data_IF_009081389544
#
_entry.id   IF_009081389544
#
_cell.length_a   1.000
_cell.length_b   1.000
_cell.length_c   1.000
_cell.angle_alpha   90.00
_cell.angle_beta   90.00
_cell.angle_gamma   90.00
#
_symmetry.space_group_name_H-M   'P 1'
#
loop_
_entity.id
_entity.type
_entity.pdbx_description
1 polymer ?
#
# COMPACT_ATOMS: atom_id res chain seq x y z
N UNK A 1 -0.84 -21.95 6.10
CA UNK A 1 -0.99 -20.69 5.75
C UNK A 1 -1.63 -21.05 3.97
N UNK A 2 -2.42 -20.06 3.65
CA UNK A 2 -3.15 -20.40 2.41
C UNK A 2 -1.46 -19.76 1.30
N UNK A 3 -1.23 -20.34 0.34
CA UNK A 3 0.01 -19.70 -0.79
C UNK A 3 -0.68 -18.15 -0.57
N UNK A 4 -1.95 -17.65 -0.57
CA UNK A 4 -2.10 -16.23 -0.66
C UNK A 4 -1.86 -15.86 0.49
N UNK A 5 -2.16 -15.88 1.50
CA UNK A 5 -1.74 -15.14 2.72
C UNK A 5 -0.17 -15.29 2.81
N UNK A 6 0.27 -16.16 2.22
CA UNK A 6 2.09 -16.20 2.66
C UNK A 6 2.16 -15.23 1.14
N UNK A 7 2.24 -14.84 0.34
CA UNK A 7 1.99 -13.84 -0.61
C UNK A 7 1.92 -12.66 -0.08
N UNK A 8 0.75 -12.47 0.79
CA UNK A 8 0.55 -10.97 1.01
C UNK A 8 1.20 -10.58 2.63
N UNK A 9 1.70 -11.99 3.66
CA UNK A 9 2.54 -11.32 4.32
C UNK A 9 4.21 -11.05 3.73
N UNK A 10 4.15 -11.92 3.14
CA UNK A 10 5.83 -11.81 2.19
C UNK A 10 5.69 -10.15 1.51
N UNK A 11 4.68 -9.39 0.66
CA UNK A 11 4.34 -8.40 0.29
C UNK A 11 4.27 -7.21 1.87
N UNK A 12 3.60 -7.44 2.17
CA UNK A 12 3.38 -6.38 2.81
C UNK A 12 4.97 -6.19 3.90
N UNK A 13 5.61 -6.78 4.00
CA UNK A 13 6.72 -6.56 4.73
C UNK A 13 8.18 -6.14 3.98
N UNK A 14 7.97 -6.74 2.63
CA UNK A 14 9.18 -6.28 1.73
C UNK A 14 9.43 -4.96 1.93
N UNK A 15 8.24 -3.87 1.25
CA UNK A 15 8.60 -2.30 1.57
C UNK A 15 8.93 -1.85 2.94
N UNK A 16 8.53 -2.49 4.13
CA UNK A 16 9.33 -2.26 5.07
C UNK A 16 10.84 -2.75 5.41
N UNK A 17 10.84 -3.75 4.82
CA UNK A 17 12.65 -4.18 5.21
C UNK A 17 13.24 -3.29 4.26
N UNK A 18 13.37 -3.36 2.35
CA UNK A 18 13.43 -2.31 1.74
C UNK A 18 13.87 -0.60 2.40
N UNK A 19 12.62 -0.61 2.88
CA UNK A 19 12.67 0.97 3.52
C UNK A 19 14.23 1.55 4.69
N UNK A 20 13.96 0.02 6.14
CA UNK A 20 15.10 -0.09 7.53
C UNK A 20 16.48 -0.22 6.70
N UNK A 21 16.96 -0.97 5.41
CA UNK A 21 18.05 -0.89 4.51
C UNK A 21 18.36 -0.24 4.24
N UNK A 22 17.67 0.58 3.39
CA UNK A 22 18.51 2.00 2.51
C UNK A 22 18.60 2.94 3.90
N UNK A 23 17.58 2.99 4.63
CA UNK A 23 17.51 4.26 5.71
C UNK A 23 18.60 4.20 6.74
N UNK A 24 19.20 2.49 7.29
CA UNK A 24 19.92 2.24 8.48
C UNK A 24 21.58 1.66 7.43
N UNK A 25 21.39 1.36 6.73
CA UNK A 25 22.86 0.81 5.66
C UNK A 25 22.70 -0.73 7.33
N UNK A 26 21.83 -1.04 7.81
CA UNK A 26 22.32 -2.18 9.41
C UNK A 26 21.92 -3.37 8.60
N UNK A 27 22.24 -4.11 7.50
CA UNK A 27 21.95 -5.20 6.99
C UNK A 27 23.26 -5.68 6.36
N UNK A 28 23.56 -6.99 5.84
CA UNK A 28 24.30 -7.78 5.57
C UNK A 28 23.75 -8.85 4.25
N UNK A 29 23.95 -9.20 2.95
CA UNK A 29 23.69 -9.89 2.06
C UNK A 29 24.44 -11.26 1.84
N UNK A 30 24.03 -12.11 2.59
CA UNK A 30 24.60 -13.35 2.18
C UNK A 30 24.31 -14.07 0.87
N UNK A 31 25.02 -14.37 0.39
CA UNK A 31 25.39 -15.23 -0.77
C UNK A 31 25.07 -16.51 -0.26
N UNK A 32 24.68 -17.31 -0.93
CA UNK A 32 24.37 -18.85 -0.78
C UNK A 32 25.61 -19.59 -0.88
N UNK A 33 26.85 -19.20 -1.52
CA UNK A 33 28.00 -20.12 -1.25
C UNK A 33 28.83 -19.56 0.47
N UNK A 34 28.37 -18.09 0.73
CA UNK A 34 28.56 -18.07 1.95
C UNK A 34 27.95 -18.61 3.09
N UNK A 35 26.21 -18.98 3.47
CA UNK A 35 25.93 -19.22 4.47
C UNK A 35 25.99 -20.34 4.83
N UNK A 36 26.12 -21.05 6.10
CA UNK A 36 26.00 -22.51 6.60
C UNK A 36 25.13 -23.25 5.98
N UNK A 37 25.32 -24.49 5.61
CA UNK A 37 24.43 -25.50 5.08
C UNK A 37 22.97 -25.29 5.46
N UNK A 38 23.00 -25.10 6.99
CA UNK A 38 21.31 -25.01 7.55
C UNK A 38 20.86 -23.83 7.25
N UNK A 39 21.47 -22.39 7.18
CA UNK A 39 20.93 -21.49 6.66
C UNK A 39 21.05 -21.38 5.12
N UNK A 40 21.48 -22.30 4.21
CA UNK A 40 20.96 -22.15 2.85
C UNK A 40 20.00 -22.98 2.56
N UNK A 41 19.60 -24.86 3.79
CA UNK A 41 19.02 -25.18 3.78
C UNK A 41 17.55 -24.21 3.58
N UNK A 42 17.46 -23.44 5.11
CA UNK A 42 16.15 -22.80 4.87
C UNK A 42 15.80 -21.59 3.71
N UNK A 43 17.10 -21.18 3.05
CA UNK A 43 17.02 -20.30 2.33
C UNK A 43 16.72 -20.88 0.88
N UNK A 44 16.30 -22.16 0.34
CA UNK A 44 16.36 -23.13 -0.57
C UNK A 44 17.50 -22.77 -1.67
N UNK A 45 18.41 -22.19 -0.63
CA UNK A 45 19.90 -22.32 -1.81
C UNK A 45 19.87 -20.74 -2.56
N UNK A 46 18.68 -19.97 -2.21
CA UNK A 46 18.83 -18.45 -2.34
C UNK A 46 19.68 -17.58 -1.56
N UNK A 47 20.23 -16.34 -1.72
CA UNK A 47 21.03 -16.03 -1.10
C UNK A 47 19.81 -14.86 -0.41
N UNK A 48 20.37 -14.41 0.96
CA UNK A 48 19.52 -14.67 1.99
C UNK A 48 20.00 -12.59 2.44
N UNK A 49 19.55 -11.83 2.88
CA UNK A 49 19.39 -10.45 3.79
C UNK A 49 19.66 -10.95 5.32
N UNK A 50 20.33 -10.69 5.74
CA UNK A 50 20.97 -10.41 7.30
C UNK A 50 21.09 -9.87 8.14
N UNK A 51 19.70 -9.61 8.88
CA UNK A 51 19.74 -8.36 9.81
C UNK A 51 19.94 -8.54 11.18
N UNK A 52 20.97 -8.07 12.24
CA UNK A 52 21.39 -7.80 13.40
C UNK A 52 20.83 -7.20 14.05
N UNK A 53 19.74 -7.28 15.04
CA UNK A 53 18.38 -6.32 15.50
C UNK A 53 18.88 -6.50 17.39
N UNK A 54 18.97 -5.10 17.54
CA UNK A 54 19.14 -4.48 18.59
C UNK A 54 18.04 -4.24 19.52
N UNK A 55 17.19 -3.81 20.64
CA UNK A 55 18.59 -4.44 22.19
C UNK A 55 18.80 -6.08 22.31
N UNK A 56 17.40 -7.07 21.31
CA UNK A 56 17.78 -7.91 21.66
C UNK A 56 18.55 -9.09 21.18
N UNK A 57 19.72 -8.62 20.44
CA UNK A 57 20.69 -9.17 20.08
C UNK A 57 20.62 -10.94 18.77
N UNK A 58 19.33 -10.38 18.32
CA UNK A 58 19.10 -11.27 17.31
C UNK A 58 19.06 -11.11 15.93
N UNK A 59 19.51 -12.19 15.55
CA UNK A 59 20.19 -12.36 13.85
C UNK A 59 18.61 -12.51 13.10
N UNK A 60 18.06 -12.08 12.37
CA UNK A 60 17.05 -12.50 11.08
C UNK A 60 17.35 -12.87 10.02
N UNK A 61 17.11 -13.77 9.16
CA UNK A 61 17.54 -14.39 7.57
C UNK A 61 16.10 -13.73 6.71
N UNK A 62 16.42 -13.22 5.91
CA UNK A 62 15.28 -13.27 5.18
C UNK A 62 15.75 -13.28 3.84
N UNK A 63 15.25 -15.00 3.20
CA UNK A 63 15.76 -15.28 1.84
C UNK A 63 15.31 -14.23 0.82
N UNK A 64 15.85 -13.71 -0.30
CA UNK A 64 15.94 -13.07 -1.50
C UNK A 64 15.58 -13.70 -3.02
N UNK A 65 15.10 -13.53 -3.13
CA UNK A 65 14.42 -13.77 -5.01
C UNK A 65 15.72 -13.13 -6.02
N UNK A 66 15.71 -11.53 -5.27
CA UNK A 66 16.13 -10.73 -6.57
C UNK A 66 17.06 -10.07 -5.10
N UNK A 67 18.09 -9.90 -5.57
CA UNK A 67 19.17 -8.43 -4.43
C UNK A 67 19.22 -7.22 -5.80
N UNK A 68 19.13 -6.49 -4.74
CA UNK A 68 19.43 -5.17 -5.62
C UNK A 68 20.55 -4.42 -5.39
N UNK A 69 21.13 -3.76 -5.65
CA UNK A 69 22.20 -2.65 -5.78
C UNK A 69 21.90 -1.39 -5.25
N UNK A 70 20.27 -1.41 -6.18
CA UNK A 70 19.74 0.18 -5.35
C UNK A 70 18.74 -0.43 -4.06
N UNK A 71 18.70 -1.06 -3.21
CA UNK A 71 18.35 -1.41 -1.98
C UNK A 71 16.73 -2.25 -2.61
N UNK A 72 16.07 -2.09 -3.21
CA UNK A 72 15.24 -3.17 -4.16
C UNK A 72 15.28 -4.26 -3.82
N UNK A 73 15.62 -4.96 -2.72
CA UNK A 73 15.51 -6.78 -3.07
C UNK A 73 14.24 -7.02 -2.58
N UNK A 74 13.83 -8.28 -3.54
CA UNK A 74 12.81 -9.04 -3.28
C UNK A 74 12.77 -10.47 -2.66
N UNK A 75 12.63 -10.44 -1.29
CA UNK A 75 11.93 -11.36 -0.60
C UNK A 75 11.20 -12.55 -1.22
N UNK A 76 11.74 -13.93 -0.82
CA UNK A 76 11.53 -15.19 -1.13
C UNK A 76 10.31 -15.89 -0.69
N UNK A 77 10.65 -16.13 0.56
CA UNK A 77 9.22 -16.68 1.58
C UNK A 77 9.47 -16.47 2.63
N UNK A 78 9.66 -17.02 3.78
CA UNK A 78 9.44 -17.19 5.46
C UNK A 78 10.74 -15.91 5.48
N UNK A 79 10.57 -15.66 7.07
CA UNK A 79 11.37 -15.11 7.62
C UNK A 79 11.66 -15.79 9.09
N UNK A 80 13.46 -15.89 9.17
CA UNK A 80 13.84 -16.85 10.08
C UNK A 80 14.42 -16.44 11.12
N UNK A 81 14.10 -16.70 12.28
CA UNK A 81 15.33 -16.24 13.87
C UNK A 81 16.50 -17.36 13.89
N UNK A 82 17.72 -17.13 13.92
CA UNK A 82 18.94 -17.36 14.50
C UNK A 82 18.83 -17.69 15.80
N UNK A 83 18.80 -19.13 15.46
CA UNK A 83 18.81 -19.58 17.29
C UNK A 83 20.63 -20.67 17.43
N UNK A 84 20.59 -21.39 18.33
CA UNK A 84 21.90 -22.27 19.06
C UNK A 84 22.10 -22.95 17.55
N UNK A 85 20.83 -23.40 17.80
CA UNK A 85 21.23 -25.15 17.08
C UNK A 85 19.92 -24.86 15.36
N UNK A 86 19.95 -23.86 15.05
CA UNK A 86 19.33 -23.48 13.59
C UNK A 86 18.57 -22.55 13.82
N UNK A 87 17.53 -22.85 12.78
CA UNK A 87 16.76 -21.39 12.64
C UNK A 87 15.31 -21.61 12.92
N UNK A 88 14.52 -20.72 13.26
CA UNK A 88 13.40 -20.97 13.25
C UNK A 88 12.62 -19.68 12.63
N UNK A 89 11.35 -20.54 11.92
CA UNK A 89 9.98 -19.80 10.90
C UNK A 89 9.53 -18.78 12.25
N UNK A 90 9.80 -17.14 11.52
CA UNK A 90 8.57 -15.90 12.42
C UNK A 90 7.83 -15.51 11.59
N UNK A 91 7.25 -14.41 11.81
CA UNK A 91 6.10 -13.78 10.73
C UNK A 91 6.54 -12.32 10.57
N UNK A 92 5.89 -11.61 9.90
CA UNK A 92 6.07 -10.41 9.19
C UNK A 92 5.73 -9.65 10.46
N UNK A 93 4.85 -9.78 11.47
CA UNK A 93 4.53 -8.46 12.27
C UNK A 93 5.62 -8.75 13.61
N UNK A 94 6.48 -10.06 14.46
CA UNK A 94 7.55 -9.66 14.74
C UNK A 94 8.65 -8.69 13.90
N UNK A 95 8.69 -9.52 12.97
CA UNK A 95 10.07 -8.93 12.33
C UNK A 95 9.67 -7.19 12.08
N UNK A 96 8.50 -6.99 12.05
CA UNK A 96 8.11 -5.36 12.08
C UNK A 96 8.66 -4.70 13.17
N UNK A 97 7.86 -5.42 14.05
CA UNK A 97 8.25 -5.08 15.65
C UNK A 97 10.01 -4.86 16.08
N UNK A 98 10.14 -5.82 15.70
CA UNK A 98 11.98 -5.94 16.06
C UNK A 98 12.62 -4.89 15.23
N UNK A 99 12.29 -4.80 13.83
CA UNK A 99 13.19 -3.37 13.13
C UNK A 99 12.46 -2.20 13.69
N UNK A 100 11.28 -1.76 14.14
CA UNK A 100 11.13 -0.79 15.11
C UNK A 100 11.77 -0.48 16.32
N UNK A 101 12.10 -1.80 17.33
CA UNK A 101 13.18 -2.10 18.13
C UNK A 101 14.14 -1.07 18.24
N UNK A 102 14.93 -1.75 17.10
CA UNK A 102 16.48 -1.87 16.41
C UNK A 102 16.39 -0.08 16.26
N UNK A 103 15.77 0.48 15.26
CA UNK A 103 15.30 1.92 14.84
C UNK A 103 15.01 2.85 16.15
N UNK A 104 14.45 2.53 17.65
CA UNK A 104 14.77 2.77 19.07
C UNK A 104 15.83 3.29 19.74
N UNK A 105 16.44 2.14 19.56
CA UNK A 105 17.63 1.57 20.18
C UNK A 105 18.60 2.45 19.95
N UNK A 106 18.82 2.72 18.64
CA UNK A 106 20.03 3.16 17.94
C UNK A 106 19.33 4.83 17.95
N UNK A 107 18.18 5.25 17.81
CA UNK A 107 17.95 6.74 18.18
C UNK A 107 16.97 7.14 19.48
N UNK A 108 17.11 6.72 20.52
CA UNK A 108 16.82 6.75 21.92
C UNK A 108 16.98 7.81 22.54
N UNK A 109 17.95 8.80 22.38
CA UNK A 109 18.15 10.03 22.12
C UNK A 109 17.41 11.60 21.11
N UNK A 110 16.67 11.13 20.69
CA UNK A 110 15.65 11.72 20.02
C UNK A 110 14.57 11.94 20.74
N UNK A 111 13.94 12.92 20.64
CA UNK A 111 12.32 13.32 21.45
C UNK A 111 11.11 11.92 20.92
N UNK A 112 10.30 11.73 21.83
CA UNK A 112 9.50 10.76 22.14
C UNK A 112 9.31 9.78 20.78
N UNK A 113 9.71 9.48 20.06
CA UNK A 113 10.14 8.45 18.81
C UNK A 113 8.80 7.08 19.62
N UNK A 114 7.36 7.79 18.78
CA UNK A 114 6.01 6.72 18.62
C UNK A 114 5.64 5.83 18.32
N UNK A 115 6.80 4.42 18.36
CA UNK A 115 6.41 3.35 17.70
C UNK A 115 5.74 2.52 17.36
N UNK A 116 4.80 2.61 18.35
CA UNK A 116 3.38 1.90 18.51
C UNK A 116 2.41 2.54 17.22
N UNK A 117 2.67 4.09 16.84
CA UNK A 117 1.56 4.52 15.90
C UNK A 117 2.50 4.32 14.01
N UNK A 118 3.37 3.44 14.58
CA UNK A 118 4.00 3.60 13.00
C UNK A 118 3.89 2.00 12.92
N UNK A 119 3.75 0.88 14.05
CA UNK A 119 3.40 -0.35 14.04
C UNK A 119 1.65 -0.62 13.26
N UNK A 120 0.66 0.41 14.51
CA UNK A 120 -0.67 0.49 14.15
C UNK A 120 -0.52 0.83 12.40
N UNK A 121 -0.23 1.70 11.55
CA UNK A 121 -0.01 2.73 10.50
C UNK A 121 0.80 1.35 9.91
N UNK A 122 1.28 0.43 10.07
CA UNK A 122 2.23 -0.31 8.97
C UNK A 122 1.04 -1.89 9.51
N UNK A 123 0.37 -2.03 9.97
CA UNK A 123 -0.46 -3.42 10.68
C UNK A 123 -1.89 -2.75 9.34
N UNK A 124 -2.28 -1.59 9.48
CA UNK A 124 -3.33 -1.49 8.51
C UNK A 124 -3.23 -1.19 7.52
N UNK A 125 -1.96 -0.61 6.91
CA UNK A 125 -1.59 -0.77 5.35
C UNK A 125 -1.24 -2.34 4.92
N UNK A 126 -0.94 -3.73 5.59
CA UNK A 126 -1.13 -4.33 5.57
C UNK A 126 -2.26 -5.33 5.40
N UNK A 127 -3.08 -5.26 6.10
CA UNK A 127 -4.92 -5.22 5.75
C UNK A 127 -5.21 -4.88 4.56
N UNK A 128 -5.05 -3.54 4.57
CA UNK A 128 -5.71 -2.73 2.98
C UNK A 128 -4.48 -2.90 1.96
N UNK A 129 -3.78 -3.84 1.72
CA UNK A 129 -3.33 -4.68 0.69
C UNK A 129 -4.36 -6.13 0.74
N UNK A 130 -4.13 -6.30 1.75
CA UNK A 130 -5.59 -7.62 1.82
C UNK A 130 -6.48 -7.56 0.74
N UNK A 131 -6.88 -6.34 1.37
CA UNK A 131 -8.51 -5.97 0.64
C UNK A 131 -8.20 -5.28 -0.53
N UNK A 132 -7.11 -5.10 -1.12
CA UNK A 132 -6.90 -4.73 -2.62
C UNK A 132 -6.59 -5.96 -3.08
N UNK A 133 -5.94 -7.13 -2.87
CA UNK A 133 -5.43 -8.01 -3.68
C UNK A 133 -7.00 -8.97 -3.17
N UNK A 134 -7.89 -8.94 -2.58
CA UNK A 134 -9.21 -9.74 -2.40
C UNK A 134 -10.07 -9.14 -4.02
N UNK A 135 -10.26 -7.80 -3.57
CA UNK A 135 -11.14 -6.96 -4.73
C UNK A 135 -10.93 -7.06 -5.83
N UNK A 136 -9.42 -7.47 -6.17
CA UNK A 136 -8.59 -7.90 -7.48
C UNK A 136 -8.90 -9.05 -7.92
N UNK A 137 -9.06 -10.15 -7.08
CA UNK A 137 -8.52 -11.41 -7.24
C UNK A 137 -8.65 -12.43 -8.86
N UNK A 138 -9.88 -11.78 -9.65
CA UNK A 138 -10.18 -12.45 -10.67
C UNK A 138 -9.83 -11.93 -11.56
N UNK A 139 -9.31 -10.74 -11.66
CA UNK A 139 -8.87 -9.70 -12.80
C UNK A 139 -7.28 -9.25 -12.40
N UNK A 140 -6.43 -9.44 -11.49
CA UNK A 140 -5.19 -8.80 -11.38
C UNK A 140 -4.25 -9.68 -12.36
N UNK A 141 -4.08 -11.02 -12.66
CA UNK A 141 -3.52 -11.64 -13.57
C UNK A 141 -4.29 -11.07 -15.02
N UNK A 142 -5.16 -10.41 -15.12
CA UNK A 142 -5.41 -10.03 -16.62
C UNK A 142 -5.34 -8.59 -17.03
N UNK A 143 -4.39 -7.71 -16.05
CA UNK A 143 -3.81 -6.56 -15.46
C UNK A 143 -2.55 -6.73 -16.20
N UNK A 144 -1.87 -7.61 -15.62
CA UNK A 144 -0.18 -8.37 -15.97
C UNK A 144 0.24 -8.83 -17.33
N UNK A 145 -0.78 -9.56 -17.27
CA UNK A 145 -0.56 -10.03 -18.95
C UNK A 145 -0.99 -9.23 -19.81
N UNK A 146 -1.39 -8.04 -20.12
CA UNK A 146 -1.84 -6.83 -20.93
C UNK A 146 -0.58 -6.53 -21.26
N UNK A 147 0.06 -6.56 -22.67
CA UNK A 147 1.00 -5.73 -23.38
C UNK A 147 0.87 -3.57 -23.27
N UNK A 148 -0.38 -3.21 -23.15
CA UNK A 148 -0.92 -2.17 -23.18
C UNK A 148 -1.73 -1.73 -21.85
N UNK A 149 -1.79 -0.98 -21.05
CA UNK A 149 -2.76 -0.28 -19.90
C UNK A 149 -3.24 1.01 -20.69
N UNK A 150 -4.56 1.33 -20.53
CA UNK A 150 -4.81 2.70 -20.57
C UNK A 150 -4.45 3.42 -19.49
N UNK A 151 -5.15 4.71 -19.25
CA UNK A 151 -4.57 5.61 -18.22
C UNK A 151 -4.96 5.45 -16.85
N UNK A 152 -6.59 4.75 -17.25
CA UNK A 152 -7.04 4.28 -15.59
C UNK A 152 -6.50 2.82 -14.98
N UNK A 153 -6.52 2.03 -15.85
CA UNK A 153 -5.77 1.13 -15.55
C UNK A 153 -4.69 1.19 -15.46
N UNK A 154 -3.56 1.92 -15.30
CA UNK A 154 -2.18 2.45 -15.04
C UNK A 154 -2.35 2.74 -13.82
N UNK A 155 -3.17 4.05 -13.94
CA UNK A 155 -3.11 4.23 -12.13
C UNK A 155 -3.96 3.26 -11.19
N UNK A 156 -4.63 3.17 -11.39
CA UNK A 156 -5.23 1.93 -10.43
C UNK A 156 -4.62 0.25 -10.81
N UNK A 157 -3.51 0.17 -10.55
CA UNK A 157 -2.66 -0.81 -10.83
C UNK A 157 -1.01 -0.55 -9.88
N UNK A 158 -1.09 0.37 -9.16
CA UNK A 158 0.01 0.23 -7.88
C UNK A 158 -0.68 -0.47 -6.89
N UNK A 159 -0.60 -1.55 -6.85
CA UNK A 159 -1.01 -2.28 -5.90
C UNK A 159 -0.19 -2.53 -4.08
N UNK A 160 1.02 -2.48 -4.48
CA UNK A 160 2.11 -2.74 -3.64
C UNK A 160 2.17 -0.85 -2.87
N UNK A 161 1.91 0.14 -3.48
CA UNK A 161 2.34 1.30 -3.43
C UNK A 161 3.89 1.83 -3.59
N UNK A 162 3.72 2.69 -2.56
CA UNK A 162 5.55 2.85 -2.71
C UNK A 162 6.38 1.93 -2.11
N UNK A 163 6.91 1.58 -3.09
CA UNK A 163 8.60 0.33 -2.52
C UNK A 163 9.25 0.22 -1.02
N UNK A 164 9.30 1.49 -0.99
CA UNK A 164 10.14 2.48 0.09
C UNK A 164 9.71 2.71 1.29
N UNK A 165 8.41 2.96 1.00
CA UNK A 165 7.68 3.25 2.38
C UNK A 165 7.14 1.80 3.18
N UNK A 166 7.19 2.75 4.71
CA UNK A 166 6.82 1.68 5.48
C UNK A 166 5.09 1.16 5.33
N UNK A 167 4.62 2.32 5.20
CA UNK A 167 3.37 2.36 5.59
C UNK A 167 1.99 3.15 4.19
N UNK A 168 2.51 2.19 3.13
CA UNK A 168 2.68 2.79 1.75
C UNK A 168 0.73 3.10 1.00
N UNK A 169 -0.24 2.00 1.77
CA UNK A 169 -1.74 2.05 1.73
C UNK A 169 -2.74 2.86 2.93
N UNK A 170 -1.99 3.31 3.84
CA UNK A 170 -2.37 3.52 5.32
C UNK A 170 -2.79 5.30 4.89
N UNK A 171 -4.31 5.36 5.06
CA UNK A 171 -4.98 6.55 4.70
C UNK A 171 -5.92 7.03 5.69
N UNK A 172 -5.10 8.09 6.79
CA UNK A 172 -5.94 8.01 8.29
C UNK A 172 -7.46 8.94 7.90
N UNK A 173 -8.48 8.29 8.80
CA UNK A 173 -9.28 9.53 8.73
C UNK A 173 -10.79 8.75 7.96
N UNK A 174 -10.18 7.62 6.92
CA UNK A 174 -11.32 6.76 6.62
C UNK A 174 -11.58 5.80 7.52
N UNK A 175 -12.87 5.33 7.43
CA UNK A 175 -13.19 4.30 7.86
C UNK A 175 -12.90 3.04 6.21
N UNK A 176 -13.92 1.68 7.14
CA UNK A 176 -13.30 0.84 5.90
C UNK A 176 -13.79 0.91 4.33
N UNK A 177 -15.20 1.06 4.76
CA UNK A 177 -15.83 1.36 3.48
C UNK A 177 -15.98 2.25 2.72
N UNK A 178 -15.58 4.02 3.18
CA UNK A 178 -15.36 5.08 2.66
C UNK A 178 -13.28 4.46 1.96
N UNK A 179 -12.59 3.71 2.18
CA UNK A 179 -11.52 3.69 2.29
C UNK A 179 -11.59 2.11 1.01
N UNK A 180 -12.31 1.84 1.02
CA UNK A 180 -12.43 0.65 -0.07
C UNK A 180 -13.33 1.50 -1.58
N UNK A 181 -14.02 2.44 -1.03
CA UNK A 181 -15.25 3.35 -2.11
C UNK A 181 -14.50 4.60 -2.95
N UNK A 182 -13.37 4.59 -2.32
CA UNK A 182 -12.53 6.23 -2.30
C UNK A 182 -10.96 5.80 -3.15
N UNK A 183 -10.49 4.16 -2.47
CA UNK A 183 -9.30 3.88 -3.06
C UNK A 183 -9.22 3.24 -5.10
N UNK A 184 -8.37 4.02 -5.61
CA UNK A 184 -8.23 3.45 -7.11
C UNK A 184 -7.82 2.13 -6.93
N UNK A 185 -7.30 1.47 -6.34
CA UNK A 185 -6.64 0.03 -6.29
C UNK A 185 -7.87 -0.80 -6.56
N UNK A 186 -8.86 -0.36 -5.64
CA UNK A 186 -10.01 -1.34 -5.55
C UNK A 186 -11.10 -1.25 -6.72
N UNK A 187 -10.58 -0.08 -8.12
CA UNK A 187 -11.47 0.09 -8.43
C UNK A 187 -12.54 1.11 -8.20
N UNK A 188 -12.16 1.66 -7.17
CA UNK A 188 -13.10 2.94 -6.61
C UNK A 188 -13.38 3.79 -7.73
N UNK A 189 -15.23 4.27 -7.89
CA UNK A 189 -15.78 5.32 -8.51
C UNK A 189 -16.57 5.73 -7.66
N UNK A 190 -16.85 7.10 -7.86
CA UNK A 190 -17.57 8.34 -7.02
C UNK A 190 -18.54 9.12 -7.82
N UNK A 191 -19.05 9.51 -7.17
CA UNK A 191 -19.80 11.17 -7.82
C UNK A 191 -18.88 12.13 -7.46
N UNK A 192 -18.87 13.20 -7.82
CA UNK A 192 -18.66 14.76 -6.95
C UNK A 192 -19.22 15.04 -6.52
N UNK A 193 -19.01 15.83 -5.16
CA UNK A 193 -19.85 16.58 -4.66
C UNK A 193 -19.98 17.53 -5.11
N UNK A 194 -21.26 18.24 -5.21
CA UNK A 194 -20.95 19.97 -5.44
C UNK A 194 -21.27 20.37 -4.53
N UNK A 195 -21.11 21.79 -4.06
CA UNK A 195 -21.90 22.52 -3.16
C UNK A 195 -22.44 24.03 -4.05
N UNK A 196 -22.93 24.45 -3.61
CA UNK A 196 -23.50 25.70 -3.83
C UNK A 196 -23.60 26.53 -2.93
N UNK A 197 -22.72 27.56 -3.83
CA UNK A 197 -21.64 28.92 -2.88
C UNK A 197 -21.95 30.14 -3.25
N UNK A 198 -21.96 31.08 -2.08
CA UNK A 198 -21.86 32.35 -2.59
C UNK A 198 -21.16 33.23 -3.09
N UNK A 199 -21.27 33.45 -4.24
CA UNK A 199 -20.24 34.29 -5.58
C UNK A 199 -19.11 35.13 -4.61
N UNK A 200 -19.69 35.37 -3.23
CA UNK A 200 -18.86 36.44 -2.68
C UNK A 200 -17.76 36.19 -1.74
N UNK A 201 -18.06 34.76 -1.40
CA UNK A 201 -17.10 33.69 -0.13
C UNK A 201 -15.79 32.70 -1.25
N UNK A 202 -16.14 32.15 -2.51
CA UNK A 202 -15.00 32.11 -3.47
C UNK A 202 -14.49 32.63 -4.17
N UNK A 203 -12.65 32.36 -4.32
CA UNK A 203 -11.55 32.31 -5.05
C UNK A 203 -11.66 32.04 -6.46
N UNK A 204 -11.45 32.43 -7.72
CA UNK A 204 -11.05 31.94 -8.69
C UNK A 204 -9.31 32.23 -9.40
N UNK A 205 -8.87 31.65 -9.79
CA UNK A 205 -7.81 31.47 -10.75
C UNK A 205 -7.69 30.54 -11.95
N UNK A 206 -7.77 31.05 -13.29
CA UNK A 206 -7.71 30.41 -14.80
C UNK A 206 -7.19 31.36 -15.83
N UNK A 207 -5.99 30.69 -16.39
CA UNK A 207 -5.38 31.25 -17.24
C UNK A 207 -5.95 32.03 -18.50
N UNK A 208 -7.30 31.19 -18.67
CA UNK A 208 -8.30 31.66 -20.04
C UNK A 208 -9.52 31.61 -19.00
N UNK A 209 -10.24 31.36 -18.55
CA UNK A 209 -11.21 31.54 -18.20
C UNK A 209 -12.21 30.36 -19.19
N UNK A 210 -11.80 29.70 -19.91
CA UNK A 210 -12.78 29.07 -21.00
C UNK A 210 -13.24 27.78 -20.51
N UNK A 211 -12.43 27.16 -19.66
CA UNK A 211 -12.97 25.64 -19.30
C UNK A 211 -13.60 25.74 -18.11
N UNK A 212 -13.85 26.76 -17.40
CA UNK A 212 -14.55 26.81 -16.77
C UNK A 212 -15.86 27.39 -16.49
N UNK A 213 -15.85 28.30 -17.80
CA UNK A 213 -17.56 28.78 -17.94
C UNK A 213 -18.15 27.32 -18.67
N UNK A 214 -17.34 26.84 -19.54
CA UNK A 214 -17.83 25.22 -20.17
C UNK A 214 -18.24 24.76 -18.94
N UNK A 215 -17.21 24.09 -18.02
CA UNK A 215 -17.69 23.52 -16.66
C UNK A 215 -19.19 23.63 -16.23
N UNK A 216 -19.08 24.94 -16.05
CA UNK A 216 -20.53 25.47 -15.27
C UNK A 216 -21.69 25.53 -16.36
N UNK A 217 -21.55 25.66 -17.32
CA UNK A 217 -22.24 26.00 -18.15
C UNK A 217 -22.81 24.43 -18.56
N UNK A 218 -21.87 23.28 -18.64
CA UNK A 218 -21.74 22.03 -18.48
C UNK A 218 -23.14 21.52 -17.16
N UNK A 219 -22.49 21.94 -16.34
CA UNK A 219 -23.70 21.59 -14.84
C UNK A 219 -24.53 21.88 -14.77
N UNK A 220 -24.72 23.48 -15.29
CA UNK A 220 -25.82 24.08 -15.28
C UNK A 220 -27.14 23.33 -16.50
N UNK A 221 -26.71 23.26 -17.54
CA UNK A 221 -27.38 22.61 -18.79
C UNK A 221 -28.14 21.12 -17.86
N UNK A 222 -27.01 20.40 -17.77
CA UNK A 222 -27.34 19.02 -16.75
C UNK A 222 -28.66 19.10 -15.34
N UNK A 223 -28.66 20.63 -14.78
CA UNK A 223 -29.26 20.91 -13.50
C UNK A 223 -30.65 21.01 -14.19
N UNK A 224 -30.93 21.93 -15.47
CA UNK A 224 -31.97 22.08 -16.21
C UNK A 224 -32.63 21.05 -16.59
N UNK A 225 -31.25 20.39 -17.26
CA UNK A 225 -31.96 18.52 -17.97
C UNK A 225 -33.33 18.01 -16.48
N UNK A 226 -32.35 18.05 -15.38
CA UNK A 226 -33.19 17.45 -14.24
C UNK A 226 -34.44 18.26 -13.91
N UNK A 227 -34.21 19.11 -14.00
CA UNK A 227 -35.45 19.88 -13.68
C UNK A 227 -36.36 19.72 -14.81
N UNK A 228 -36.51 19.74 -15.67
CA UNK A 228 -37.39 19.57 -16.60
C UNK A 228 -37.93 17.89 -16.79
N UNK A 229 -36.78 17.32 -16.39
CA UNK A 229 -37.56 15.91 -16.51
C UNK A 229 -38.47 15.55 -14.99
N UNK A 230 -38.12 16.13 -13.98
CA UNK A 230 -38.87 16.03 -12.58
C UNK A 230 -39.97 16.77 -12.62
N UNK A 231 -40.40 17.85 -13.77
CA UNK A 231 -41.49 18.77 -13.68
C UNK A 231 -42.13 17.87 -14.75
N UNK A 232 -42.14 17.42 -15.75
CA UNK A 232 -42.33 15.94 -16.45
C UNK A 232 -43.11 15.17 -16.16
N UNK A 233 -42.14 13.85 -14.78
CA UNK A 233 -42.65 13.03 -14.42
C UNK A 233 -43.97 13.24 -13.18
N UNK A 234 -43.88 15.05 -12.40
CA UNK A 234 -44.74 15.58 -12.17
C UNK A 234 -46.04 15.34 -12.78
N UNK A 235 -46.06 15.85 -13.68
CA UNK A 235 -47.51 16.57 -14.58
C UNK A 235 -48.08 15.10 -14.85
N UNK A 236 -46.65 13.95 -15.41
CA UNK A 236 -47.64 12.97 -15.86
C UNK A 236 -48.29 12.09 -14.93
N UNK A 237 -47.60 12.24 -13.38
CA UNK A 237 -48.93 11.47 -12.33
C UNK A 237 -49.90 12.56 -12.02
N UNK A 238 -50.00 13.71 -12.61
CA UNK A 238 -51.46 14.25 -12.36
C UNK A 238 -52.23 14.07 -13.21
N UNK A 239 -51.32 14.14 -14.41
CA UNK A 239 -52.52 13.56 -15.91
C UNK A 239 -52.93 11.88 -15.84
N UNK A 240 -52.98 11.15 -15.28
CA UNK A 240 -53.23 9.89 -14.83
C UNK A 240 -54.96 9.85 -14.36
N UNK A 241 -56.04 9.69 -15.09
CA UNK A 241 -57.25 10.00 -14.73
C UNK A 241 -57.34 8.98 -13.42
#
# INVERSE_FOLDING_TARGET
MSNKQRDIERLSIQNLINAYCIETSRFKILQSSEQSDICRGCCEGHSALSLFLEPLKVRIVVPLLFVSVLGHHQTFDKIYIEQADGFVETNSLMLANLLLQDMLYWHSDKESININSVLLRWMDSSEKLQVILDSRQQKIDSIFKRKKLNFVDTEQALFCGHAMHPTPKNRIGFDDVQWKNFSPETNGCFKLHYWLVESSIYVEESESGLILERIKSDILNEIKIQKEYESKDYNRLLSKP
#
